data_IF_791732267735
#
_entry.id   IF_791732267735
#
_cell.length_a   1.000
_cell.length_b   1.000
_cell.length_c   1.000
_cell.angle_alpha   90.00
_cell.angle_beta   90.00
_cell.angle_gamma   90.00
#
_symmetry.space_group_name_H-M   'P 1'
#
loop_
_entity.id
_entity.type
_entity.pdbx_description
1 polymer ?
#
# COMPACT_ATOMS: atom_id res chain seq x y z
N UNK A 1 -16.38 -24.30 -1.43
CA UNK A 1 -15.22 -24.92 -2.25
C UNK A 1 -14.40 -23.06 -3.03
N UNK A 2 -15.85 -22.85 -4.12
CA UNK A 2 -15.69 -21.51 -4.57
C UNK A 2 -15.19 -20.41 -4.18
N UNK A 3 -16.00 -20.20 -2.83
CA UNK A 3 -15.84 -19.20 -1.84
C UNK A 3 -14.28 -19.11 -1.60
N UNK A 4 -13.77 -20.07 -1.14
CA UNK A 4 -12.10 -20.10 -0.76
C UNK A 4 -11.63 -20.23 -1.81
N UNK A 5 -11.65 -19.92 -3.07
CA UNK A 5 -10.81 -20.23 -4.66
C UNK A 5 -10.99 -18.41 -4.91
N UNK A 6 -12.37 -18.04 -4.65
CA UNK A 6 -12.39 -16.95 -4.88
C UNK A 6 -12.03 -15.50 -3.57
N UNK A 7 -11.82 -16.00 -2.41
CA UNK A 7 -11.59 -14.96 -1.59
C UNK A 7 -9.35 -15.32 -1.70
N UNK A 8 -8.92 -16.69 -2.30
CA UNK A 8 -7.60 -16.56 -2.22
C UNK A 8 -7.54 -15.89 -3.57
N UNK A 9 -7.83 -16.03 -4.79
CA UNK A 9 -7.30 -14.96 -5.96
C UNK A 9 -7.69 -13.41 -5.40
N UNK A 10 -8.86 -12.98 -4.80
CA UNK A 10 -9.03 -11.84 -4.31
C UNK A 10 -7.96 -11.68 -3.49
N UNK A 11 -7.33 -12.27 -2.31
CA UNK A 11 -5.81 -11.91 -1.98
C UNK A 11 -5.14 -11.63 -2.33
N UNK A 12 -4.44 -12.61 -3.23
CA UNK A 12 -3.49 -12.15 -4.13
C UNK A 12 -3.31 -11.13 -5.41
N UNK A 13 -4.82 -10.64 -5.83
CA UNK A 13 -4.58 -9.39 -6.28
C UNK A 13 -4.38 -8.38 -5.69
N UNK A 14 -5.41 -8.04 -4.24
CA UNK A 14 -5.19 -7.06 -3.46
C UNK A 14 -3.43 -6.96 -3.20
N UNK A 15 -3.12 -8.14 -2.93
CA UNK A 15 -1.35 -8.17 -2.91
C UNK A 15 -0.78 -7.44 -3.64
N UNK A 16 -1.05 -7.88 -4.93
CA UNK A 16 -0.27 -7.19 -6.14
C UNK A 16 -0.55 -5.73 -6.06
N UNK A 17 -1.73 -5.30 -6.25
CA UNK A 17 -2.48 -4.10 -5.72
C UNK A 17 -1.08 -3.00 -4.75
N UNK A 18 -1.50 -3.77 -3.63
CA UNK A 18 -0.53 -2.96 -2.74
C UNK A 18 1.32 -3.01 -3.51
N UNK A 19 1.50 -4.22 -3.50
CA UNK A 19 3.06 -4.21 -3.74
C UNK A 19 3.55 -3.86 -4.99
N UNK A 20 2.76 -3.96 -6.16
CA UNK A 20 3.44 -3.34 -7.43
C UNK A 20 2.36 -2.42 -7.72
N UNK A 21 1.37 -1.73 -7.08
CA UNK A 21 0.86 -0.42 -7.79
C UNK A 21 1.33 0.61 -6.50
N UNK A 22 0.81 0.04 -5.37
CA UNK A 22 0.70 1.27 -4.19
C UNK A 22 2.22 1.59 -3.76
N UNK A 23 2.91 0.56 -3.70
CA UNK A 23 4.43 0.59 -3.14
C UNK A 23 5.34 1.26 -4.35
N UNK A 24 5.63 0.05 -5.72
CA UNK A 24 6.61 0.20 -6.15
C UNK A 24 6.31 1.45 -7.40
N UNK A 25 5.29 1.84 -7.97
CA UNK A 25 4.14 2.20 -9.09
C UNK A 25 4.22 3.56 -8.40
N UNK A 26 3.03 3.63 -7.58
CA UNK A 26 2.87 4.72 -7.15
C UNK A 26 3.82 5.88 -5.79
N UNK A 27 4.30 5.42 -4.91
CA UNK A 27 4.90 5.50 -4.07
C UNK A 27 6.58 5.94 -4.46
N UNK A 28 7.42 4.84 -5.25
CA UNK A 28 8.52 4.81 -5.53
C UNK A 28 9.05 4.99 -6.80
N UNK A 29 7.83 5.45 -7.46
CA UNK A 29 8.20 4.92 -9.24
C UNK A 29 9.13 4.43 -9.69
N UNK A 30 9.40 2.79 -9.14
CA UNK A 30 10.27 2.36 -9.46
C UNK A 30 10.44 1.62 -11.32
N UNK A 31 9.01 1.93 -11.72
CA UNK A 31 9.12 1.75 -13.39
C UNK A 31 7.86 2.61 -13.75
N UNK A 32 7.91 2.64 -15.17
CA UNK A 32 7.01 3.20 -16.03
C UNK A 32 6.14 2.33 -16.13
N UNK A 33 4.65 2.88 -15.96
CA UNK A 33 3.58 1.28 -16.97
C UNK A 33 2.44 2.77 -18.10
N UNK A 34 2.16 1.86 -18.74
CA UNK A 34 0.94 2.39 -19.29
C UNK A 34 -0.25 2.59 -18.80
N UNK A 35 -1.41 3.08 -19.48
CA UNK A 35 -2.61 3.64 -18.93
C UNK A 35 -3.05 2.40 -18.17
N UNK A 36 -3.09 0.87 -19.32
CA UNK A 36 -4.21 -0.06 -18.79
C UNK A 36 -3.77 -0.60 -17.54
N UNK A 37 -1.95 -0.92 -17.55
CA UNK A 37 -1.59 -1.61 -16.19
C UNK A 37 -1.67 -0.51 -15.07
N UNK A 38 -1.60 0.91 -15.30
CA UNK A 38 -2.01 1.87 -14.14
C UNK A 38 -3.40 1.39 -13.67
N UNK A 39 -4.44 1.61 -14.77
CA UNK A 39 -6.15 1.32 -14.19
C UNK A 39 -5.93 0.53 -13.83
N UNK A 40 -5.87 -0.84 -14.27
CA UNK A 40 -5.58 -2.21 -13.85
C UNK A 40 -5.50 -2.32 -12.32
N UNK A 41 -3.97 -1.60 -12.00
CA UNK A 41 -3.77 -2.13 -10.31
C UNK A 41 -4.26 -0.95 -9.67
N UNK A 42 -4.96 0.49 -9.48
CA UNK A 42 -5.28 1.11 -9.57
C UNK A 42 -6.88 0.56 -8.85
N UNK A 43 -7.38 -0.28 -9.49
CA UNK A 43 -8.76 -0.87 -9.54
C UNK A 43 -8.41 -2.42 -8.40
N UNK A 44 -6.94 -2.72 -8.30
CA UNK A 44 -6.59 -3.86 -7.55
C UNK A 44 -6.03 -3.02 -6.39
N UNK A 45 -5.21 -1.73 -6.38
CA UNK A 45 -5.49 -1.06 -4.62
C UNK A 45 -6.79 -0.78 -4.28
N UNK A 46 -7.29 -0.59 -4.59
CA UNK A 46 -8.87 -0.07 -3.92
C UNK A 46 -9.39 -1.19 -2.80
N UNK A 47 -9.20 -2.72 -3.68
CA UNK A 47 -9.47 -3.67 -3.09
C UNK A 47 -8.47 -3.86 -1.48
N UNK A 48 -7.79 -3.04 -1.55
CA UNK A 48 -6.87 -3.21 -0.21
C UNK A 48 -7.56 -2.40 1.21
N UNK A 49 -8.16 -1.29 0.54
CA UNK A 49 -9.27 -0.03 2.00
C UNK A 49 -7.97 0.70 2.56
N UNK A 50 -6.49 1.19 2.14
CA UNK A 50 -5.66 1.70 2.69
C UNK A 50 -5.65 2.98 1.99
N UNK A 51 -6.79 3.41 2.24
CA UNK A 51 -6.79 4.70 1.48
C UNK A 51 -6.60 4.79 0.10
N UNK A 52 -6.32 6.33 -0.56
CA UNK A 52 -5.98 6.56 -1.96
C UNK A 52 -4.89 6.15 -2.12
N UNK A 53 -4.55 6.12 -3.59
CA UNK A 53 -2.88 6.01 -4.02
C UNK A 53 -2.05 6.67 -3.85
N UNK A 54 -2.80 8.40 -3.91
CA UNK A 54 -2.15 9.58 -3.66
C UNK A 54 -1.85 9.58 -2.00
N UNK A 55 -2.76 9.27 -1.21
CA UNK A 55 -2.17 9.10 0.23
C UNK A 55 -1.66 8.36 0.32
N UNK A 56 -1.74 6.93 0.57
CA UNK A 56 -0.32 5.95 0.69
C UNK A 56 0.43 6.40 0.01
N UNK A 57 0.70 6.94 -1.35
CA UNK A 57 1.95 7.21 -1.87
C UNK A 57 3.08 8.53 -1.01
N UNK A 58 1.61 9.52 -0.17
CA UNK A 58 2.14 10.30 0.34
C UNK A 58 3.11 9.76 2.08
N UNK A 59 2.00 9.03 2.59
CA UNK A 59 2.59 8.54 4.00
C UNK A 59 3.77 7.16 3.92
N UNK A 60 3.81 6.98 2.39
CA UNK A 60 4.84 5.80 2.63
C UNK A 60 6.24 6.41 1.95
N UNK A 61 6.36 7.42 1.55
CA UNK A 61 7.33 8.69 1.05
C UNK A 61 7.68 9.51 2.34
N UNK A 62 6.09 9.44 3.36
CA UNK A 62 6.92 10.58 4.04
C UNK A 62 7.50 9.18 5.41
N UNK A 63 7.16 8.61 5.47
CA UNK A 63 8.11 7.53 6.44
C UNK A 63 9.82 7.10 5.89
N UNK A 64 9.58 7.04 4.81
CA UNK A 64 10.96 6.94 4.30
C UNK A 64 11.79 7.97 4.72
N UNK A 65 11.14 8.71 4.31
CA UNK A 65 12.13 10.39 4.53
C UNK A 65 12.73 10.56 6.05
N UNK A 66 11.82 10.28 6.65
CA UNK A 66 11.74 10.50 8.60
C UNK A 66 11.83 8.88 9.32
N UNK A 67 12.02 7.80 8.81
CA UNK A 67 12.41 6.98 9.16
C UNK A 67 12.52 6.96 10.70
N UNK A 68 11.87 6.53 11.88
CA UNK A 68 12.37 6.35 12.98
C UNK A 68 12.24 7.90 13.41
N UNK A 69 12.01 8.54 13.20
CA UNK A 69 11.84 10.07 13.78
C UNK A 69 10.43 10.32 14.30
N UNK A 70 10.37 11.81 14.74
CA UNK A 70 8.61 11.57 15.34
C UNK A 70 7.71 12.22 14.33
N UNK A 71 8.08 12.44 13.08
CA UNK A 71 7.05 12.85 11.76
C UNK A 71 6.96 11.43 10.66
N UNK A 72 7.43 10.51 10.90
CA UNK A 72 7.41 8.90 10.42
C UNK A 72 5.81 8.55 10.81
N UNK A 73 4.67 8.38 10.37
CA UNK A 73 3.62 8.52 10.65
C UNK A 73 3.43 7.00 11.75
N UNK A 74 4.42 6.14 10.92
CA UNK A 74 4.52 4.59 11.74
C UNK A 74 5.64 4.32 12.64
N UNK A 75 6.24 5.61 13.28
CA UNK A 75 7.41 5.44 13.82
C UNK A 75 7.39 4.49 15.26
N UNK A 76 8.32 2.95 14.84
CA UNK A 76 8.24 2.13 15.27
C UNK A 76 8.97 2.15 16.80
N UNK A 77 9.64 3.13 17.13
CA UNK A 77 9.84 3.66 18.53
C UNK A 77 8.87 4.10 19.58
N UNK A 78 7.52 4.56 19.12
CA UNK A 78 6.14 4.79 19.65
C UNK A 78 5.84 3.40 20.32
N UNK A 79 6.41 2.46 19.45
CA UNK A 79 6.60 0.73 20.13
C UNK A 79 5.32 -0.01 19.35
N UNK A 80 5.13 -1.37 19.33
CA UNK A 80 4.42 -1.98 18.77
C UNK A 80 3.02 -1.47 17.78
N UNK A 81 2.08 -1.41 19.28
CA UNK A 81 0.84 -1.55 18.86
C UNK A 81 0.52 -0.31 17.99
N UNK A 82 1.46 0.92 18.42
CA UNK A 82 1.30 2.12 17.06
C UNK A 82 1.50 2.03 15.82
N UNK A 83 2.89 1.25 15.89
CA UNK A 83 3.34 0.93 14.65
C UNK A 83 2.61 0.08 13.76
N UNK A 84 1.87 -1.09 14.25
CA UNK A 84 1.21 -1.87 13.94
C UNK A 84 -0.20 -1.59 13.22
N UNK A 85 -0.91 -1.15 14.50
CA UNK A 85 -2.66 -0.29 13.90
C UNK A 85 -2.86 0.61 14.72
N UNK A 86 -1.58 1.35 15.52
CA UNK A 86 -2.06 3.02 16.19
C UNK A 86 -2.32 4.12 15.69
N UNK A 87 -1.51 3.86 14.31
CA UNK A 87 -1.14 4.95 13.69
C UNK A 87 -1.90 5.41 12.57
N UNK A 88 -2.94 4.84 12.26
CA UNK A 88 -3.97 4.92 11.13
C UNK A 88 -4.48 6.05 11.74
#
# INVERSE_FOLDING_TARGET
MFTAIFVSLLSIFSGLGMSVGGHRLWAHKSFKARFPLKLFLLILQTTTFNGSALAYARDHRTHHKWTDQEQDPKNPSRGMFYAHIGWW
#
